data_IF_898136301020
#
_entry.id   IF_898136301020
#
_cell.length_a   1.000
_cell.length_b   1.000
_cell.length_c   1.000
_cell.angle_alpha   90.00
_cell.angle_beta   90.00
_cell.angle_gamma   90.00
#
_symmetry.space_group_name_H-M   'P 1'
#
loop_
_entity.id
_entity.type
_entity.pdbx_description
1 polymer ?
#
# COMPACT_ATOMS: atom_id res chain seq x y z
N UNK A 1 4.47 20.05 -15.57
CA UNK A 1 2.95 19.29 -16.43
C UNK A 1 3.48 17.90 -16.58
N UNK A 2 4.22 18.00 -17.64
CA UNK A 2 4.27 16.92 -18.37
C UNK A 2 4.50 15.36 -17.69
N UNK A 3 5.81 15.87 -16.72
CA UNK A 3 6.27 14.82 -15.78
C UNK A 3 4.97 13.93 -15.13
N UNK A 4 4.22 15.20 -14.62
CA UNK A 4 2.99 14.82 -13.81
C UNK A 4 2.34 13.66 -14.31
N UNK A 5 1.77 13.78 -15.42
CA UNK A 5 1.28 13.22 -16.31
C UNK A 5 1.57 11.92 -17.05
N UNK A 6 3.24 11.67 -16.63
CA UNK A 6 3.91 10.79 -17.00
C UNK A 6 3.69 9.33 -15.77
N UNK A 7 3.80 10.45 -14.79
CA UNK A 7 3.96 9.46 -13.65
C UNK A 7 2.48 8.93 -13.62
N UNK A 8 1.57 9.47 -13.42
CA UNK A 8 0.46 8.95 -13.23
C UNK A 8 0.06 7.34 -14.50
N UNK A 9 0.24 7.92 -15.30
CA UNK A 9 -0.27 7.29 -16.97
C UNK A 9 0.68 6.41 -16.71
N UNK A 10 2.05 6.13 -16.29
CA UNK A 10 2.83 4.69 -15.66
C UNK A 10 2.11 4.00 -14.48
N UNK A 11 2.10 4.31 -13.42
CA UNK A 11 1.23 4.07 -12.33
C UNK A 11 -0.14 3.46 -12.82
N UNK A 12 -1.42 3.97 -13.60
CA UNK A 12 -2.07 3.23 -14.00
C UNK A 12 -2.33 2.85 -15.51
N UNK A 13 -0.85 2.12 -15.52
CA UNK A 13 -1.11 1.70 -16.76
C UNK A 13 -1.34 -0.12 -16.62
N UNK A 14 -1.08 -1.34 -17.52
CA UNK A 14 -1.22 -2.31 -17.54
C UNK A 14 0.55 -3.36 -16.90
N UNK A 15 1.47 -2.45 -16.16
CA UNK A 15 2.89 -2.02 -15.76
C UNK A 15 2.13 -1.61 -14.16
N UNK A 16 0.99 -0.87 -13.78
CA UNK A 16 0.65 -0.65 -12.59
C UNK A 16 -0.72 -1.20 -12.18
N UNK A 17 -1.75 0.14 -11.88
CA UNK A 17 -2.99 -0.24 -11.01
C UNK A 17 -3.71 -1.23 -11.87
N UNK A 18 -4.07 -1.11 -13.47
CA UNK A 18 -4.70 -1.99 -14.01
C UNK A 18 -4.28 -3.46 -14.15
N UNK A 19 -3.08 -3.47 -14.63
CA UNK A 19 -2.12 -4.68 -14.23
C UNK A 19 -2.44 -5.73 -12.85
N UNK A 20 -2.57 -4.87 -11.93
CA UNK A 20 -2.56 -5.17 -10.30
C UNK A 20 -4.07 -5.70 -10.26
N UNK A 21 -5.00 -4.70 -10.94
CA UNK A 21 -6.51 -5.17 -10.89
C UNK A 21 -6.85 -6.34 -11.99
N UNK A 22 -5.99 -6.58 -12.80
CA UNK A 22 -6.18 -7.80 -14.11
C UNK A 22 -5.39 -9.16 -12.88
N UNK A 23 -4.53 -8.83 -12.39
CA UNK A 23 -4.22 -10.24 -11.48
C UNK A 23 -5.07 -10.46 -10.46
N UNK A 24 -5.55 -9.75 -9.98
CA UNK A 24 -7.08 -9.85 -9.15
C UNK A 24 -7.87 -10.28 -9.30
N UNK A 25 -8.48 -10.33 -10.75
CA UNK A 25 -9.79 -10.84 -11.72
C UNK A 25 -9.05 -12.02 -12.26
N UNK A 26 -8.30 -12.03 -12.27
CA UNK A 26 -7.50 -13.69 -13.03
C UNK A 26 -7.25 -14.62 -11.45
N UNK A 27 -7.10 -14.11 -10.16
CA UNK A 27 -6.60 -14.81 -9.03
C UNK A 27 -7.84 -15.28 -8.34
N UNK A 28 -9.82 -14.72 -9.04
CA UNK A 28 -10.70 -15.57 -8.57
C UNK A 28 -10.97 -16.81 -8.01
N UNK A 29 -10.75 -17.45 -7.31
CA UNK A 29 -10.99 -19.10 -7.42
C UNK A 29 -9.77 -19.57 -6.84
N UNK A 30 -8.86 -19.14 -7.04
CA UNK A 30 -7.41 -19.67 -6.39
C UNK A 30 -6.89 -19.09 -4.70
N UNK A 31 -5.74 -19.97 -4.35
CA UNK A 31 -4.76 -19.49 -3.08
C UNK A 31 -3.78 -18.73 -3.87
N UNK A 32 -3.56 -17.90 -3.73
CA UNK A 32 -2.06 -17.10 -4.01
C UNK A 32 -0.92 -17.38 -3.29
N UNK A 33 -0.09 -17.17 -3.43
CA UNK A 33 1.44 -17.49 -2.33
C UNK A 33 1.11 -15.89 -1.57
N UNK A 34 2.01 -15.45 -0.77
CA UNK A 34 2.11 -14.30 -0.26
C UNK A 34 3.26 -13.21 -1.68
N UNK A 35 3.71 -14.28 -1.95
CA UNK A 35 4.44 -13.56 -3.09
C UNK A 35 3.83 -12.62 -4.16
N UNK A 36 2.85 -13.84 -4.37
CA UNK A 36 1.94 -13.24 -5.23
C UNK A 36 0.66 -11.96 -5.31
N UNK A 37 0.03 -12.39 -3.92
CA UNK A 37 -0.81 -11.13 -3.41
C UNK A 37 0.10 -10.29 -3.55
N UNK A 38 1.70 -10.30 -2.26
CA UNK A 38 2.31 -8.95 -2.75
C UNK A 38 2.61 -8.44 -4.07
N UNK A 39 2.62 -9.09 -5.08
CA UNK A 39 2.90 -8.40 -6.46
C UNK A 39 2.19 -7.53 -6.82
N UNK A 40 0.55 -8.40 -6.80
CA UNK A 40 -0.63 -7.96 -7.13
C UNK A 40 -1.47 -6.51 -6.21
N UNK A 41 -1.25 -6.61 -4.86
CA UNK A 41 -0.89 -5.26 -3.93
C UNK A 41 -0.29 -4.11 -4.65
N UNK A 42 1.09 -4.81 -4.61
CA UNK A 42 2.09 -3.30 -5.19
C UNK A 42 1.37 -2.76 -6.20
N UNK A 43 1.13 -3.35 -7.20
CA UNK A 43 0.43 -2.96 -8.51
C UNK A 43 -0.66 -2.30 -8.46
N UNK A 44 -1.96 -2.65 -7.92
CA UNK A 44 -3.23 -2.66 -7.47
C UNK A 44 -3.57 -1.28 -6.76
N UNK A 45 -2.61 -1.52 -5.70
CA UNK A 45 -3.37 -0.20 -4.65
C UNK A 45 -1.87 0.43 -4.58
N UNK A 46 -0.44 -0.30 -4.44
CA UNK A 46 0.87 0.55 -4.48
C UNK A 46 1.15 1.46 -5.54
N UNK A 47 0.64 0.91 -6.91
CA UNK A 47 1.31 1.97 -7.50
C UNK A 47 0.88 3.66 -7.56
N UNK A 48 -0.45 3.68 -7.74
CA UNK A 48 -1.02 5.21 -6.89
C UNK A 48 -0.81 5.59 -5.81
N UNK A 49 -0.29 4.79 -4.66
CA UNK A 49 0.09 5.67 -3.84
C UNK A 49 1.65 6.06 -3.75
N UNK A 50 2.20 5.55 -4.78
CA UNK A 50 3.86 5.54 -4.79
C UNK A 50 3.34 6.65 -5.89
N UNK A 51 3.11 7.27 -6.86
CA UNK A 51 2.86 8.18 -7.73
C UNK A 51 2.29 9.38 -6.82
N UNK A 52 1.17 9.45 -5.88
CA UNK A 52 1.15 10.32 -5.25
C UNK A 52 1.99 11.36 -4.58
N UNK A 53 2.89 10.59 -3.67
CA UNK A 53 3.96 10.95 -2.94
C UNK A 53 4.91 11.50 -4.36
N UNK A 54 5.50 10.62 -5.22
CA UNK A 54 6.08 11.22 -6.41
C UNK A 54 5.68 12.81 -7.20
N UNK A 55 4.14 12.46 -7.52
CA UNK A 55 3.51 13.58 -7.84
C UNK A 55 3.84 14.92 -6.92
N UNK A 56 3.63 14.47 -5.35
CA UNK A 56 3.82 15.84 -4.45
C UNK A 56 5.63 16.45 -5.04
N UNK A 57 5.95 15.56 -5.30
CA UNK A 57 7.66 16.36 -4.98
C UNK A 57 7.83 16.85 -6.45
N UNK A 58 7.26 16.52 -7.64
CA UNK A 58 7.43 17.03 -9.20
C UNK A 58 6.81 18.27 -8.87
N UNK A 59 5.22 18.25 -8.00
CA UNK A 59 4.75 19.59 -7.67
C UNK A 59 5.65 21.07 -7.33
N UNK A 60 6.40 20.40 -6.91
CA UNK A 60 7.34 21.28 -6.11
C UNK A 60 8.45 21.94 -6.75
N UNK A 61 9.65 22.35 -6.51
CA UNK A 61 10.38 22.77 -7.44
C UNK A 61 11.62 21.62 -7.67
N UNK A 62 11.17 20.97 -8.66
CA UNK A 62 11.36 20.18 -9.84
C UNK A 62 12.72 20.14 -9.88
N UNK A 63 13.56 21.01 -10.05
CA UNK A 63 14.65 21.67 -10.09
C UNK A 63 15.69 21.01 -8.99
N UNK A 64 15.33 21.20 -8.00
CA UNK A 64 15.96 20.83 -6.66
C UNK A 64 15.82 19.42 -6.21
N UNK A 65 14.56 18.56 -7.13
CA UNK A 65 15.05 17.33 -6.50
C UNK A 65 16.16 16.50 -6.77
N UNK A 66 16.76 15.96 -6.28
CA UNK A 66 17.46 15.05 -6.72
C UNK A 66 17.21 13.53 -6.53
N UNK A 67 17.59 12.59 -8.02
CA UNK A 67 17.90 11.56 -7.94
C UNK A 67 17.79 10.34 -6.81
N UNK A 68 18.56 10.60 -5.60
CA UNK A 68 18.29 10.01 -4.17
C UNK A 68 17.41 10.81 -3.94
N UNK A 69 16.77 11.78 -3.56
CA UNK A 69 15.43 11.73 -3.11
C UNK A 69 14.56 11.36 -3.59
N UNK A 70 14.30 11.55 -5.06
CA UNK A 70 13.00 10.67 -5.68
C UNK A 70 13.25 9.20 -5.58
N UNK A 71 14.18 8.74 -5.44
CA UNK A 71 14.40 7.37 -5.22
C UNK A 71 13.77 6.94 -3.67
N UNK A 72 14.32 7.93 -2.84
CA UNK A 72 13.94 7.68 -1.29
C UNK A 72 12.41 7.59 -0.86
N UNK A 73 11.49 8.59 -2.07
CA UNK A 73 10.03 9.02 -1.92
C UNK A 73 9.67 8.10 -2.47
N UNK A 74 9.93 7.18 -3.82
CA UNK A 74 9.80 6.07 -4.28
C UNK A 74 9.65 4.57 -3.64
N UNK A 75 10.64 4.05 -2.63
CA UNK A 75 10.68 3.43 -1.61
C UNK A 75 9.70 3.99 -0.49
N UNK A 76 9.47 4.99 -0.18
CA UNK A 76 8.38 5.45 1.10
C UNK A 76 7.12 4.87 -0.08
N UNK A 77 7.17 5.43 -0.22
CA UNK A 77 5.72 5.29 -1.39
C UNK A 77 5.30 3.61 -1.60
N UNK A 78 6.33 2.93 -1.92
CA UNK A 78 5.92 0.88 -2.30
C UNK A 78 5.86 0.87 -0.63
N UNK A 79 6.64 1.07 0.35
CA UNK A 79 6.14 0.65 1.36
C UNK A 79 5.07 0.57 2.58
N UNK A 80 4.43 2.16 1.98
CA UNK A 80 3.27 3.07 2.60
C UNK A 80 2.20 2.32 1.84
N UNK A 81 2.26 1.77 0.49
CA UNK A 81 1.12 1.68 -0.18
C UNK A 81 1.11 0.31 -0.22
N UNK A 82 1.79 -1.19 0.16
CA UNK A 82 1.65 -2.45 0.53
C UNK A 82 1.11 -2.06 2.19
N UNK A 83 1.98 -1.60 3.03
CA UNK A 83 1.17 -1.28 4.40
C UNK A 83 -0.18 -1.17 4.54
N UNK A 84 -0.92 -0.34 3.66
CA UNK A 84 -2.35 0.07 3.83
C UNK A 84 -2.73 -0.61 3.60
N UNK A 85 -2.36 -1.79 2.08
CA UNK A 85 -3.18 -2.85 2.04
C UNK A 85 -3.79 -3.94 3.06
N UNK A 86 -1.88 -4.11 3.72
CA UNK A 86 -2.11 -5.02 5.13
C UNK A 86 -2.98 -4.80 6.12
N UNK A 87 -3.27 -3.27 6.17
CA UNK A 87 -3.69 -2.72 7.83
C UNK A 87 -5.07 -3.33 7.27
N UNK A 88 -5.95 -2.84 5.91
CA UNK A 88 -6.88 -2.64 5.12
C UNK A 88 -7.49 -4.16 5.66
N UNK A 89 -6.72 -5.11 5.11
CA UNK A 89 -7.38 -6.36 5.49
C UNK A 89 -7.47 -7.30 6.76
N UNK A 90 -6.48 -6.13 8.01
CA UNK A 90 -6.64 -6.91 9.36
C UNK A 90 -8.06 -5.54 9.71
N UNK A 91 -8.33 -4.66 9.16
CA UNK A 91 -9.63 -3.76 10.14
C UNK A 91 -10.38 -4.76 9.60
N UNK A 92 -10.77 -5.21 8.04
CA UNK A 92 -11.84 -5.56 7.78
C UNK A 92 -12.12 -7.06 8.27
N UNK A 93 -11.17 -7.98 8.77
CA UNK A 93 -11.62 -8.62 9.94
C UNK A 93 -12.08 -8.54 11.16
N UNK A 94 -11.46 -7.81 11.75
CA UNK A 94 -11.61 -7.04 13.30
C UNK A 94 -13.03 -6.54 13.03
N UNK A 95 -13.62 -5.73 12.10
CA UNK A 95 -15.20 -5.45 11.83
C UNK A 95 -15.94 -6.63 11.68
N UNK A 96 -15.83 -7.36 10.72
CA UNK A 96 -16.41 -8.51 10.78
C UNK A 96 -16.67 -9.54 12.12
N UNK A 97 -15.14 -9.73 13.10
CA UNK A 97 -15.88 -10.13 14.17
C UNK A 97 -16.43 -9.28 15.12
N UNK A 98 -16.74 -8.19 15.09
CA UNK A 98 -17.08 -7.11 15.79
C UNK A 98 -18.86 -7.79 15.53
N UNK A 99 -19.06 -7.32 13.98
CA UNK A 99 -20.63 -7.63 13.27
C UNK A 99 -21.41 -8.74 13.39
N UNK A 100 -20.18 -9.96 13.45
CA UNK A 100 -20.71 -11.76 13.50
C UNK A 100 -21.51 -11.74 14.50
N UNK A 101 -20.99 -10.74 15.74
CA UNK A 101 -21.77 -10.65 17.06
C UNK A 101 -23.29 -10.60 16.67
N UNK A 102 -23.88 -10.06 15.50
CA UNK A 102 -25.28 -9.64 14.84
C UNK A 102 -25.48 -10.30 13.88
N UNK A 103 -24.54 -11.18 13.09
CA UNK A 103 -24.84 -11.69 11.76
C UNK A 103 -24.02 -12.52 11.50
N UNK A 104 -23.74 -13.71 12.00
CA UNK A 104 -22.91 -14.52 12.03
C UNK A 104 -22.99 -15.77 11.01
N UNK A 105 -23.72 -16.10 10.12
CA UNK A 105 -24.27 -16.21 8.90
C UNK A 105 -24.13 -16.67 7.60
N UNK A 106 -24.08 -15.42 6.88
CA UNK A 106 -23.88 -14.84 5.83
C UNK A 106 -23.01 -15.04 4.65
N UNK A 107 -21.97 -14.52 5.23
CA UNK A 107 -20.93 -14.25 3.94
C UNK A 107 -19.82 -14.78 3.92
N UNK A 108 -19.73 -16.28 3.85
CA UNK A 108 -18.55 -16.79 3.94
C UNK A 108 -18.18 -16.99 1.91
N UNK A 109 -19.10 -16.35 1.17
CA UNK A 109 -19.27 -16.21 -0.35
C UNK A 109 -18.06 -15.59 -0.72
N UNK A 110 -17.34 -14.63 -0.26
CA UNK A 110 -15.56 -14.06 -0.83
C UNK A 110 -14.60 -14.91 -0.27
N UNK A 111 -13.91 -15.78 -0.84
CA UNK A 111 -13.06 -16.54 -0.44
C UNK A 111 -11.81 -15.55 -0.84
N UNK A 112 -11.44 -14.26 -0.70
CA UNK A 112 -10.94 -13.48 -0.98
C UNK A 112 -9.11 -13.57 -0.35
N UNK A 113 -8.58 -14.24 -1.06
CA UNK A 113 -7.10 -14.31 -0.63
C UNK A 113 -6.93 -13.02 0.09
N UNK A 114 -6.55 -12.90 1.82
CA UNK A 114 -6.21 -11.39 2.20
C UNK A 114 -4.65 -12.12 2.71
N UNK A 115 -3.98 -11.05 3.41
CA UNK A 115 -3.03 -11.26 4.27
C UNK A 115 -2.90 -11.64 5.51
N UNK A 116 -4.39 -11.08 6.09
CA UNK A 116 -4.83 -12.31 7.08
C UNK A 116 -5.33 -13.48 7.04
N UNK A 117 -5.75 -13.77 6.01
CA UNK A 117 -6.29 -15.28 5.91
C UNK A 117 -5.10 -16.18 5.70
N UNK A 118 -3.58 -15.40 5.05
CA UNK A 118 -2.65 -16.10 4.68
C UNK A 118 -1.17 -15.94 5.86
N UNK A 119 -1.48 -15.18 6.76
CA UNK A 119 -0.77 -15.00 7.50
C UNK A 119 -0.94 -15.37 9.04
N UNK A 120 -2.07 -14.80 9.32
CA UNK A 120 -2.63 -14.36 10.18
C UNK A 120 -2.75 -12.99 11.13
N UNK A 121 -3.69 -12.46 11.38
CA UNK A 121 -3.85 -11.09 12.22
C UNK A 121 -2.12 -10.48 12.92
N UNK A 122 -1.70 -11.10 13.43
CA UNK A 122 -0.54 -10.97 14.43
C UNK A 122 0.55 -10.94 13.49
N UNK A 123 0.90 -11.84 12.32
CA UNK A 123 1.84 -11.99 11.40
C UNK A 123 1.76 -10.57 10.82
N UNK A 124 0.48 -10.66 9.91
CA UNK A 124 -0.01 -9.58 9.00
C UNK A 124 0.47 -7.58 9.49
N UNK A 125 0.11 -7.76 10.99
CA UNK A 125 0.08 -6.59 12.01
C UNK A 125 1.45 -6.12 11.95
N UNK A 126 2.58 -7.40 12.04
CA UNK A 126 3.79 -6.96 12.39
C UNK A 126 4.77 -6.86 11.12
N UNK A 127 4.11 -7.26 9.98
CA UNK A 127 4.45 -6.80 8.81
C UNK A 127 4.11 -5.24 8.67
N UNK A 128 2.94 -4.74 9.11
CA UNK A 128 2.31 -3.46 8.83
C UNK A 128 3.39 -2.11 9.54
N UNK A 129 4.05 -2.98 10.78
CA UNK A 129 4.80 -2.50 11.15
C UNK A 129 6.68 -2.42 10.48
N UNK A 130 6.66 -3.38 10.34
CA UNK A 130 7.80 -3.16 9.71
C UNK A 130 8.36 -2.31 8.28
N UNK A 131 6.77 -2.33 7.46
CA UNK A 131 6.95 -1.38 6.39
C UNK A 131 6.83 -0.27 6.81
N UNK A 132 6.49 0.39 7.80
CA UNK A 132 6.46 1.79 8.36
C UNK A 132 7.60 2.01 8.36
N UNK A 133 8.63 1.23 9.65
CA UNK A 133 10.24 1.42 9.27
C UNK A 133 10.80 1.42 8.59
N UNK A 134 10.36 0.98 7.47
CA UNK A 134 11.31 0.58 5.74
C UNK A 134 10.45 2.47 5.23
N UNK A 135 9.21 3.11 5.55
CA UNK A 135 9.63 3.69 4.98
C UNK A 135 10.17 4.75 5.76
N UNK A 136 9.66 4.97 6.93
CA UNK A 136 10.87 5.90 7.67
C UNK A 136 12.30 6.16 7.53
N UNK A 137 13.00 4.65 7.31
CA UNK A 137 14.33 4.56 6.49
C UNK A 137 14.28 5.30 5.59
N UNK A 138 13.43 5.50 4.72
CA UNK A 138 13.65 6.11 3.39
C UNK A 138 13.59 7.14 3.10
N UNK A 139 13.14 8.13 3.89
CA UNK A 139 12.86 9.05 4.00
C UNK A 139 14.01 10.24 4.69
N UNK A 140 14.74 9.17 5.93
CA UNK A 140 15.49 9.67 6.66
C UNK A 140 16.18 10.87 6.19
N UNK A 141 16.95 11.04 5.66
CA UNK A 141 17.83 11.83 4.74
C UNK A 141 17.00 12.85 4.15
N UNK A 142 15.85 12.96 4.30
CA UNK A 142 15.15 14.35 3.51
C UNK A 142 15.02 15.04 4.73
N UNK A 143 15.66 14.62 6.25
CA UNK A 143 15.83 15.45 6.92
C UNK A 143 14.09 15.95 7.56
N UNK A 144 13.56 17.13 8.51
CA UNK A 144 13.16 17.88 8.92
C UNK A 144 11.53 17.93 7.78
N UNK A 145 11.86 18.07 6.67
CA UNK A 145 10.95 18.65 5.76
C UNK A 145 10.12 17.31 5.13
N UNK A 146 10.17 16.53 5.43
CA UNK A 146 9.48 14.89 5.38
C UNK A 146 9.05 15.00 6.58
N UNK A 147 8.76 15.34 7.69
CA UNK A 147 7.66 15.38 8.58
C UNK A 147 6.20 15.61 8.45
N UNK A 148 5.76 15.33 7.72
CA UNK A 148 4.14 15.15 7.04
C UNK A 148 4.31 13.80 6.26
N UNK A 149 5.49 13.31 5.77
CA UNK A 149 5.27 11.95 5.26
C UNK A 149 5.56 10.57 6.64
N UNK A 150 6.46 11.21 7.72
CA UNK A 150 6.37 10.73 8.67
C UNK A 150 5.02 9.94 9.58
N UNK A 151 4.22 11.21 9.56
CA UNK A 151 3.33 11.55 10.57
C UNK A 151 1.86 10.36 9.77
N UNK A 152 2.36 10.38 7.79
CA UNK A 152 1.09 10.21 7.02
C UNK A 152 1.66 8.38 7.56
N UNK A 153 2.67 8.05 7.25
CA UNK A 153 3.51 6.37 7.38
C UNK A 153 2.49 6.21 9.11
N UNK A 154 2.52 6.63 9.97
CA UNK A 154 1.91 6.95 11.71
C UNK A 154 0.56 6.64 10.77
N UNK A 155 -0.33 7.31 10.41
CA UNK A 155 -1.54 7.59 10.15
C UNK A 155 -2.15 6.07 9.59
N UNK A 156 -1.27 5.57 8.87
CA UNK A 156 -1.37 5.09 7.26
C UNK A 156 -1.44 3.01 8.50
N UNK A 157 -0.43 2.95 9.31
CA UNK A 157 -0.46 1.69 10.25
C UNK A 157 -0.60 1.44 11.75
N UNK A 158 -1.31 2.84 12.15
CA UNK A 158 -1.62 3.00 13.24
C UNK A 158 -3.54 3.00 13.66
N UNK A 159 -3.81 3.50 12.27
CA UNK A 159 -5.32 3.91 12.21
C UNK A 159 -6.05 2.27 12.97
N UNK A 160 -7.23 2.93 13.79
CA UNK A 160 -8.25 2.06 14.45
C UNK A 160 -9.48 2.35 13.05
N UNK A 161 -10.59 1.45 12.94
CA UNK A 161 -12.03 1.73 12.50
C UNK A 161 -12.36 2.68 13.80
#
# INVERSE_FOLDING_TARGET
TAALIRELAHASSTEGMCGGQAIDLAAVGTIPTIAELERMHRMKTGALMKAAVLMGALSGHSSLLTECTREALARYGEAIGLAFQIVDDCLDVEASTADLGKTAGKDAEHRKPTYVSLLGAPAARAWSLRLRAQALQAIDGIGSSAQRLRELADFVVCRKS
#
